data_IF_053636344324
#
_entry.id   IF_053636344324
#
_cell.length_a   1.000
_cell.length_b   1.000
_cell.length_c   1.000
_cell.angle_alpha   90.00
_cell.angle_beta   90.00
_cell.angle_gamma   90.00
#
_symmetry.space_group_name_H-M   'P 1'
#
loop_
_entity.id
_entity.type
_entity.pdbx_description
1 polymer ?
#
# COMPACT_ATOMS: atom_id res chain seq x y z
N UNK A 1 17.53 -1.11 -26.80
CA UNK A 1 18.07 -1.62 -25.12
C UNK A 1 16.90 -2.53 -24.38
N UNK A 2 17.11 -4.09 -24.89
CA UNK A 2 16.21 -5.19 -23.66
C UNK A 2 15.77 -4.06 -22.63
N UNK A 3 14.53 -4.18 -22.23
CA UNK A 3 14.38 -3.93 -20.78
C UNK A 3 14.62 -4.97 -20.10
N UNK A 4 15.58 -4.96 -19.23
CA UNK A 4 15.40 -5.81 -18.25
C UNK A 4 14.49 -6.15 -17.35
N UNK A 5 13.72 -7.36 -17.51
CA UNK A 5 12.68 -7.14 -16.74
C UNK A 5 12.46 -7.19 -15.30
N UNK A 6 11.94 -6.42 -14.62
CA UNK A 6 11.50 -6.20 -12.88
C UNK A 6 11.69 -7.75 -12.50
N UNK A 7 12.82 -7.86 -11.88
CA UNK A 7 12.74 -9.87 -11.41
C UNK A 7 11.98 -9.48 -10.12
N UNK A 8 10.48 -10.19 -9.65
CA UNK A 8 9.78 -10.06 -8.33
C UNK A 8 10.72 -11.45 -7.89
N UNK A 9 10.76 -11.36 -6.37
CA UNK A 9 10.87 -12.71 -5.51
C UNK A 9 9.56 -13.43 -4.73
N UNK A 10 9.44 -14.38 -5.49
CA UNK A 10 8.24 -14.64 -4.60
C UNK A 10 8.87 -15.65 -3.92
N UNK A 11 8.23 -15.68 -2.13
CA UNK A 11 8.83 -16.45 -1.17
C UNK A 11 7.58 -17.22 -0.70
N UNK A 12 7.77 -18.36 -1.05
CA UNK A 12 6.83 -19.65 -0.94
C UNK A 12 6.98 -20.24 0.61
N UNK A 13 5.90 -19.97 1.47
CA UNK A 13 6.36 -21.03 2.74
C UNK A 13 6.45 -22.38 2.52
N UNK A 14 6.91 -23.24 2.75
CA UNK A 14 6.87 -25.06 2.72
C UNK A 14 6.53 -25.64 4.08
N UNK A 15 5.55 -26.48 4.28
CA UNK A 15 5.44 -27.28 5.22
C UNK A 15 6.27 -28.53 5.61
N UNK A 16 6.31 -28.72 6.86
CA UNK A 16 7.14 -29.90 7.08
C UNK A 16 6.91 -31.05 6.92
N UNK A 17 7.15 -31.78 6.12
CA UNK A 17 7.40 -33.03 6.09
C UNK A 17 8.07 -34.04 7.15
N UNK A 18 7.07 -34.94 8.04
CA UNK A 18 7.25 -36.10 8.72
C UNK A 18 8.40 -36.48 8.73
N UNK A 19 9.41 -35.77 8.76
CA UNK A 19 11.04 -36.02 9.05
C UNK A 19 11.40 -36.13 10.52
N UNK A 20 11.86 -37.04 11.34
CA UNK A 20 12.37 -36.51 12.49
C UNK A 20 14.16 -36.09 12.38
N UNK A 21 14.52 -35.06 11.76
CA UNK A 21 16.09 -34.57 11.55
C UNK A 21 15.86 -33.06 12.12
N UNK A 22 17.03 -33.02 12.88
CA UNK A 22 17.15 -32.39 14.07
C UNK A 22 18.10 -31.18 13.51
N UNK A 23 17.40 -30.23 12.08
CA UNK A 23 18.21 -28.92 11.73
C UNK A 23 16.86 -28.55 11.58
N UNK A 24 16.81 -27.02 12.27
CA UNK A 24 15.86 -25.82 11.64
C UNK A 24 15.82 -25.41 10.32
N UNK A 25 15.54 -26.75 9.33
CA UNK A 25 15.74 -26.17 8.17
C UNK A 25 14.90 -25.52 6.92
N UNK A 26 14.86 -23.94 6.54
CA UNK A 26 14.33 -23.32 5.68
C UNK A 26 13.14 -23.43 5.21
N UNK A 27 11.92 -22.50 6.19
CA UNK A 27 10.77 -22.82 5.54
C UNK A 27 10.37 -21.82 4.80
N UNK A 28 11.47 -21.69 3.83
CA UNK A 28 10.93 -20.08 2.71
C UNK A 28 11.79 -20.58 1.70
N UNK A 29 11.33 -20.70 0.80
CA UNK A 29 11.58 -20.63 -0.75
C UNK A 29 11.48 -19.31 -1.53
N UNK A 30 12.81 -18.95 -2.18
CA UNK A 30 12.38 -17.94 -2.80
C UNK A 30 12.61 -18.53 -4.66
N UNK A 31 11.63 -17.85 -5.04
CA UNK A 31 11.61 -18.45 -6.96
C UNK A 31 12.16 -17.24 -7.36
N UNK A 32 12.30 -17.25 -8.71
CA UNK A 32 11.92 -16.06 -9.65
C UNK A 32 11.07 -15.84 -10.71
N UNK A 33 10.16 -14.78 -10.54
CA UNK A 33 8.81 -14.94 -11.51
C UNK A 33 8.97 -13.11 -12.01
N UNK A 34 8.74 -13.00 -13.42
CA UNK A 34 8.45 -11.34 -13.87
C UNK A 34 6.68 -11.98 -14.17
N UNK A 35 6.17 -10.52 -13.52
CA UNK A 35 5.02 -10.50 -14.16
C UNK A 35 4.32 -10.25 -16.02
N UNK A 36 5.87 -10.14 -16.09
CA UNK A 36 5.28 -9.59 -18.04
C UNK A 36 5.55 -11.32 -18.26
N UNK A 37 5.72 -11.91 -17.99
CA UNK A 37 6.19 -13.47 -18.10
C UNK A 37 5.07 -14.57 -17.86
N UNK A 38 4.06 -14.45 -18.96
CA UNK A 38 3.23 -15.70 -18.68
C UNK A 38 3.61 -17.32 -17.96
N UNK A 39 3.28 -18.00 -17.08
CA UNK A 39 3.46 -19.00 -16.34
C UNK A 39 5.07 -18.84 -15.29
N UNK A 40 5.66 -17.78 -15.48
CA UNK A 40 6.80 -17.78 -14.80
C UNK A 40 6.52 -17.49 -13.15
N UNK A 41 4.98 -17.65 -12.59
CA UNK A 41 4.30 -18.00 -10.92
C UNK A 41 4.40 -19.83 -10.93
N UNK A 42 4.36 -20.29 -12.20
CA UNK A 42 3.51 -21.69 -11.82
C UNK A 42 4.41 -22.88 -10.86
N UNK A 43 5.88 -22.31 -10.99
CA UNK A 43 6.64 -23.59 -10.00
C UNK A 43 6.46 -23.18 -8.27
N UNK A 44 6.29 -21.57 -8.06
CA UNK A 44 5.79 -20.36 -6.78
C UNK A 44 4.63 -21.02 -5.96
N UNK A 45 3.77 -21.16 -7.35
CA UNK A 45 2.34 -21.21 -6.56
C UNK A 45 1.86 -23.05 -6.38
N UNK A 46 2.77 -23.81 -7.35
CA UNK A 46 1.92 -25.10 -7.21
C UNK A 46 2.65 -25.75 -5.43
N UNK A 47 1.08 -26.15 -5.42
CA UNK A 47 0.70 -26.56 -3.98
C UNK A 47 0.45 -25.93 -2.86
N UNK A 48 0.42 -24.94 -3.46
CA UNK A 48 -0.10 -23.62 -2.24
C UNK A 48 -1.47 -23.76 -2.44
N UNK A 49 -1.73 -23.30 -0.97
CA UNK A 49 -3.32 -22.97 -0.40
C UNK A 49 -3.68 -21.90 -0.75
N UNK A 50 -2.96 -20.96 -0.46
CA UNK A 50 -3.40 -19.68 -0.72
C UNK A 50 -2.45 -18.69 -1.09
N UNK A 51 -2.65 -17.92 -2.33
CA UNK A 51 -1.59 -16.67 -2.72
C UNK A 51 -1.88 -15.48 -1.86
N UNK A 52 -0.65 -14.45 -1.43
CA UNK A 52 -0.72 -13.29 -1.31
C UNK A 52 -0.01 -12.25 -2.37
N UNK A 53 -1.31 -11.23 -3.21
CA UNK A 53 -0.61 -10.71 -4.28
C UNK A 53 -0.36 -9.39 -3.94
N UNK A 54 0.81 -9.09 -3.53
CA UNK A 54 1.63 -7.95 -3.03
C UNK A 54 1.86 -7.12 -4.22
N UNK A 55 2.42 -7.98 -5.21
CA UNK A 55 3.22 -7.12 -5.89
C UNK A 55 2.69 -6.12 -6.94
N UNK A 56 3.25 -4.77 -7.28
CA UNK A 56 2.57 -3.53 -7.67
C UNK A 56 3.46 -3.09 -8.09
N UNK A 57 2.83 -2.12 -9.66
CA UNK A 57 4.11 -1.15 -9.97
C UNK A 57 3.39 -0.26 -8.66
N UNK A 58 5.02 0.77 -8.14
CA UNK A 58 5.38 1.91 -7.55
C UNK A 58 5.39 3.24 -8.31
N UNK A 59 4.87 2.89 -9.65
CA UNK A 59 4.89 4.33 -11.15
C UNK A 59 3.83 5.37 -10.52
N UNK A 60 4.52 6.66 -9.94
CA UNK A 60 3.63 7.67 -9.50
C UNK A 60 3.64 8.67 -10.44
N UNK A 61 4.79 8.90 -11.48
CA UNK A 61 4.82 10.01 -12.13
C UNK A 61 5.70 8.99 -13.66
N UNK A 62 5.25 9.31 -14.73
CA UNK A 62 6.32 8.85 -16.11
C UNK A 62 6.66 10.12 -16.84
N UNK A 63 8.18 10.25 -16.59
CA UNK A 63 9.26 10.68 -17.65
C UNK A 63 9.37 10.56 -18.70
N UNK A 64 8.19 11.09 -19.76
CA UNK A 64 8.47 10.71 -20.80
C UNK A 64 8.40 11.69 -21.72
N UNK A 65 9.46 11.46 -22.90
CA UNK A 65 9.88 12.33 -23.83
C UNK A 65 8.73 13.34 -24.38
N UNK A 66 7.70 12.60 -24.40
CA UNK A 66 6.08 12.71 -25.28
C UNK A 66 5.48 14.40 -24.30
N UNK A 67 6.12 14.39 -23.07
CA UNK A 67 5.39 15.57 -22.02
C UNK A 67 4.73 16.91 -22.75
N UNK A 68 4.71 17.23 -24.11
CA UNK A 68 4.16 18.52 -25.10
C UNK A 68 2.73 17.95 -25.69
N UNK A 69 2.27 16.37 -25.74
CA UNK A 69 1.09 16.20 -26.01
C UNK A 69 0.23 15.42 -25.29
N UNK A 70 -1.03 15.72 -24.82
CA UNK A 70 -1.73 14.72 -23.84
C UNK A 70 -2.09 13.54 -24.15
N UNK A 71 -2.22 13.47 -25.39
CA UNK A 71 -2.92 12.24 -25.60
C UNK A 71 -2.01 11.01 -25.89
N UNK A 72 -0.61 11.47 -26.20
CA UNK A 72 0.50 10.53 -26.62
C UNK A 72 0.69 10.02 -24.85
N UNK A 73 0.46 11.27 -24.01
CA UNK A 73 1.08 10.28 -22.95
C UNK A 73 -0.11 9.74 -22.01
N UNK A 74 -1.42 9.54 -22.40
CA UNK A 74 -2.42 8.69 -22.01
C UNK A 74 -2.56 7.50 -22.62
N UNK A 75 -2.01 7.28 -23.84
CA UNK A 75 -1.62 6.42 -24.65
C UNK A 75 -0.41 5.64 -23.94
N UNK A 76 0.45 6.37 -23.61
CA UNK A 76 1.83 5.69 -23.02
C UNK A 76 1.91 4.90 -21.78
N UNK A 77 0.78 5.74 -21.28
CA UNK A 77 0.53 5.06 -20.01
C UNK A 77 -0.42 4.04 -19.82
N UNK A 78 -1.47 4.29 -20.74
CA UNK A 78 -2.50 3.17 -20.93
C UNK A 78 -1.32 1.54 -21.51
N UNK A 79 -0.24 1.63 -22.47
CA UNK A 79 0.02 0.68 -23.10
C UNK A 79 1.93 0.35 -22.33
N UNK A 80 2.33 1.12 -21.70
CA UNK A 80 3.21 0.83 -20.84
C UNK A 80 3.13 0.76 -19.22
N UNK A 81 2.11 1.18 -18.75
CA UNK A 81 2.48 0.83 -17.19
C UNK A 81 0.75 -0.09 -17.33
N UNK A 82 -0.44 0.63 -17.53
CA UNK A 82 -1.81 -0.01 -16.68
C UNK A 82 -1.88 -1.49 -17.32
N UNK A 83 -2.07 -1.47 -19.05
CA UNK A 83 -1.67 -3.06 -19.83
C UNK A 83 -0.73 -3.70 -19.08
N UNK A 84 0.07 -3.77 -18.92
CA UNK A 84 1.53 -4.38 -18.68
C UNK A 84 0.79 -5.26 -16.81
N UNK A 85 0.84 -3.93 -16.34
CA UNK A 85 0.04 -4.19 -14.94
C UNK A 85 -1.00 -5.03 -14.49
N UNK A 86 -2.21 -5.08 -15.48
CA UNK A 86 -3.11 -5.48 -15.37
C UNK A 86 -3.04 -6.95 -16.01
N UNK A 87 -2.20 -7.24 -17.02
CA UNK A 87 -1.99 -8.31 -17.57
C UNK A 87 -0.87 -9.82 -16.33
N UNK A 88 0.21 -8.47 -15.76
CA UNK A 88 0.58 -9.06 -14.97
C UNK A 88 -0.05 -10.09 -13.96
N UNK A 89 -0.95 -9.46 -13.45
CA UNK A 89 -2.02 -9.78 -12.32
C UNK A 89 -2.93 -10.75 -13.06
N UNK A 90 -2.61 -11.02 -14.23
CA UNK A 90 -4.07 -11.90 -14.48
C UNK A 90 -2.99 -13.40 -14.62
N UNK A 91 -1.71 -13.02 -15.61
CA UNK A 91 -0.96 -13.74 -15.13
C UNK A 91 -0.56 -15.12 -13.85
N UNK A 92 -0.49 -13.89 -12.92
CA UNK A 92 -0.33 -14.93 -11.70
C UNK A 92 -1.81 -15.34 -11.11
N UNK A 93 -2.85 -15.09 -11.39
CA UNK A 93 -4.00 -15.13 -11.05
C UNK A 93 -4.10 -16.75 -12.10
N UNK A 94 -3.77 -17.04 -13.61
CA UNK A 94 -3.76 -18.07 -14.33
C UNK A 94 -2.92 -19.18 -13.54
N UNK A 95 -2.22 -18.39 -13.16
CA UNK A 95 -0.76 -19.69 -12.28
C UNK A 95 -1.70 -20.46 -11.39
N UNK A 96 -2.31 -19.56 -10.63
CA UNK A 96 -3.21 -20.08 -9.46
C UNK A 96 -4.01 -21.08 -9.86
N UNK A 97 -4.76 -20.70 -11.05
CA UNK A 97 -5.86 -21.70 -11.76
C UNK A 97 -5.55 -23.30 -12.27
N UNK A 98 -4.36 -22.98 -12.80
CA UNK A 98 -2.88 -23.85 -13.43
C UNK A 98 -2.67 -25.15 -12.34
N UNK A 99 -2.58 -24.55 -11.36
CA UNK A 99 -2.20 -25.37 -9.90
C UNK A 99 -3.40 -26.08 -9.28
N UNK A 100 -4.40 -25.69 -9.34
CA UNK A 100 -5.97 -26.17 -9.01
C UNK A 100 -5.97 -25.94 -7.12
N UNK A 101 -4.77 -25.79 -6.40
CA UNK A 101 -4.27 -26.09 -4.99
C UNK A 101 -4.70 -24.88 -4.59
N UNK A 102 -4.97 -23.55 -5.65
CA UNK A 102 -4.95 -22.30 -4.73
C UNK A 102 -6.01 -22.30 -4.17
N UNK A 103 -6.86 -21.77 -2.87
CA UNK A 103 -8.43 -22.21 -2.67
C UNK A 103 -8.63 -20.15 -2.25
N UNK A 104 -7.52 -19.55 -1.87
CA UNK A 104 -7.70 -17.91 -1.33
C UNK A 104 -6.32 -17.31 -1.94
N UNK A 105 -7.11 -15.75 -2.88
CA UNK A 105 -6.02 -15.08 -2.93
C UNK A 105 -6.58 -13.45 -2.80
N UNK A 106 -5.54 -13.51 -1.43
CA UNK A 106 -5.40 -12.17 -0.71
C UNK A 106 -4.63 -11.24 -2.12
N UNK A 107 -5.64 -10.37 -2.49
CA UNK A 107 -5.11 -9.07 -3.31
C UNK A 107 -4.60 -7.98 -2.57
N UNK A 108 -3.79 -7.49 -2.52
CA UNK A 108 -2.95 -6.25 -1.99
C UNK A 108 -4.00 -4.99 -2.58
N UNK A 109 -4.60 -4.08 -2.60
CA UNK A 109 -5.24 -3.26 -3.06
C UNK A 109 -4.22 -2.15 -2.33
N UNK A 110 -5.25 -0.87 -2.44
CA UNK A 110 -4.45 0.74 -1.99
C UNK A 110 -5.80 1.82 -1.91
N UNK A 111 -6.03 2.70 -0.10
CA UNK A 111 -6.99 3.32 -0.48
C UNK A 111 -7.04 4.28 -1.36
N UNK A 112 -5.52 4.23 -2.26
CA UNK A 112 -5.69 5.31 -3.22
C UNK A 112 -6.96 5.11 -4.61
N UNK A 113 -7.74 3.67 -4.32
CA UNK A 113 -8.67 3.58 -5.17
C UNK A 113 -10.06 3.69 -5.00
N UNK A 114 -10.21 4.63 -3.47
CA UNK A 114 -11.39 5.39 -2.90
C UNK A 114 -11.01 6.63 -2.90
N UNK A 115 -11.99 7.53 -2.59
CA UNK A 115 -12.55 8.86 -2.34
C UNK A 115 -13.34 8.98 -1.95
N UNK A 116 -13.17 9.97 -0.78
CA UNK A 116 -14.17 10.87 0.18
C UNK A 116 -15.26 11.50 -0.98
N UNK A 117 -14.32 12.12 -1.79
CA UNK A 117 -14.73 14.02 -1.89
C UNK A 117 -15.89 13.48 -3.20
N UNK A 118 -16.88 14.37 -2.85
CA UNK A 118 -18.05 14.29 -3.91
C UNK A 118 -18.42 15.28 -5.10
N UNK A 119 -19.25 14.95 -5.80
CA UNK A 119 -19.19 16.50 -7.18
C UNK A 119 -19.15 17.72 -6.77
N UNK A 120 -19.81 18.00 -5.11
CA UNK A 120 -20.06 19.11 -5.12
C UNK A 120 -18.76 19.89 -4.21
N UNK A 121 -17.60 18.98 -3.87
CA UNK A 121 -16.69 19.64 -3.21
C UNK A 121 -16.66 19.12 -1.60
N UNK A 122 -18.13 18.64 -1.61
CA UNK A 122 -18.39 17.82 -0.20
C UNK A 122 -17.68 16.68 0.04
N UNK A 123 -17.66 16.30 1.25
CA UNK A 123 -16.77 15.09 1.68
C UNK A 123 -17.75 14.23 2.18
N UNK A 124 -18.04 13.23 1.98
CA UNK A 124 -18.56 11.65 2.77
C UNK A 124 -18.31 11.36 4.22
N UNK A 125 -19.09 12.13 4.92
CA UNK A 125 -19.07 11.29 6.44
C UNK A 125 -18.41 10.20 6.62
N UNK A 126 -18.41 9.46 5.78
CA UNK A 126 -17.70 7.74 6.05
C UNK A 126 -16.89 7.53 5.10
N UNK A 127 -15.85 7.01 4.88
CA UNK A 127 -15.06 6.29 4.08
C UNK A 127 -15.29 5.02 4.08
N UNK A 128 -15.47 4.04 3.43
CA UNK A 128 -15.07 2.75 3.79
C UNK A 128 -15.18 2.23 2.10
N UNK A 129 -15.12 0.76 2.08
CA UNK A 129 -14.99 0.32 0.81
C UNK A 129 -16.33 0.29 -0.50
N UNK A 130 -17.24 1.13 -0.18
CA UNK A 130 -18.14 1.51 -1.20
C UNK A 130 -17.79 2.73 -1.58
N UNK A 131 -16.43 3.24 -1.42
CA UNK A 131 -16.22 4.68 -1.61
C UNK A 131 -15.32 4.68 -3.12
N UNK A 132 -15.63 3.95 -3.80
CA UNK A 132 -14.73 3.55 -4.87
C UNK A 132 -14.51 5.06 -5.85
N UNK A 133 -13.48 5.03 -6.34
CA UNK A 133 -13.38 6.26 -7.06
C UNK A 133 -13.64 5.86 -8.46
N UNK A 134 -14.07 6.80 -9.11
CA UNK A 134 -14.53 6.28 -10.57
C UNK A 134 -13.29 6.97 -11.70
N UNK A 135 -13.24 5.74 -12.29
CA UNK A 135 -11.65 5.99 -13.42
C UNK A 135 -11.84 7.42 -14.61
N UNK A 136 -13.36 7.16 -15.17
CA UNK A 136 -13.43 8.42 -15.72
C UNK A 136 -13.06 10.22 -14.99
N UNK A 137 -12.97 9.84 -13.70
CA UNK A 137 -12.69 11.22 -13.27
C UNK A 137 -11.46 11.40 -13.03
N UNK A 138 -10.90 9.84 -12.85
CA UNK A 138 -9.08 10.36 -12.90
C UNK A 138 -8.57 10.16 -13.80
N UNK A 139 -9.26 9.73 -15.09
CA UNK A 139 -8.12 10.19 -16.06
C UNK A 139 -8.89 11.65 -16.64
N UNK A 140 -9.47 12.27 -16.22
CA UNK A 140 -10.37 13.72 -16.76
C UNK A 140 -9.36 14.58 -15.66
N UNK A 141 -9.44 14.43 -14.48
CA UNK A 141 -8.56 15.28 -13.58
C UNK A 141 -7.09 14.58 -13.21
N UNK A 142 -6.75 14.33 -13.63
CA UNK A 142 -5.26 13.44 -13.43
C UNK A 142 -4.56 14.01 -12.55
N UNK A 143 -5.36 13.44 -11.25
CA UNK A 143 -4.52 14.06 -9.83
C UNK A 143 -3.09 13.58 -9.48
N UNK A 144 -2.10 14.65 -8.76
CA UNK A 144 -0.98 13.68 -8.25
C UNK A 144 -1.03 12.42 -8.13
N UNK A 145 -0.15 11.17 -8.33
CA UNK A 145 -0.11 9.69 -8.40
C UNK A 145 -1.61 8.90 -9.47
N UNK A 146 -2.21 10.03 -10.01
CA UNK A 146 -3.22 9.45 -11.16
C UNK A 146 -3.00 8.07 -12.01
N UNK A 147 -2.01 7.64 -12.15
CA UNK A 147 -1.27 6.88 -12.90
C UNK A 147 -1.32 5.19 -11.97
N UNK A 148 -0.79 5.60 -10.59
CA UNK A 148 -0.83 4.83 -9.64
C UNK A 148 -2.65 4.38 -9.25
N UNK A 149 -3.19 5.41 -9.01
CA UNK A 149 -4.81 5.46 -8.96
C UNK A 149 -5.27 4.36 -9.77
N UNK A 150 -5.21 4.35 -11.22
CA UNK A 150 -5.68 4.01 -12.33
C UNK A 150 -5.36 2.30 -12.10
N UNK A 151 -3.76 2.14 -12.10
CA UNK A 151 -3.07 1.23 -11.93
C UNK A 151 -3.52 0.13 -10.77
N UNK A 152 -4.10 0.65 -9.82
CA UNK A 152 -4.72 -0.36 -8.38
C UNK A 152 -5.79 -0.45 -8.68
N UNK A 153 -6.83 0.43 -9.51
CA UNK A 153 -7.86 0.17 -9.57
C UNK A 153 -8.21 -0.60 -11.00
N UNK A 154 -7.38 -0.38 -12.35
CA UNK A 154 -7.46 -1.50 -13.21
C UNK A 154 -7.25 -2.84 -13.11
N UNK A 155 -6.30 -2.96 -11.91
CA UNK A 155 -5.50 -4.73 -11.60
C UNK A 155 -6.36 -4.93 -11.12
N UNK A 156 -6.89 -4.75 -9.68
CA UNK A 156 -8.05 -4.59 -8.82
C UNK A 156 -9.14 -5.52 -9.38
N UNK A 157 -10.01 -4.05 -10.25
CA UNK A 157 -11.33 -4.81 -11.42
C UNK A 157 -11.17 -6.30 -11.95
N UNK A 158 -9.91 -5.93 -13.07
CA UNK A 158 -9.59 -6.98 -13.66
C UNK A 158 -9.11 -8.49 -12.82
N UNK A 159 -8.67 -8.41 -11.54
CA UNK A 159 -8.52 -9.63 -10.49
C UNK A 159 -9.31 -10.27 -10.28
N UNK A 160 -10.78 -9.28 -9.60
CA UNK A 160 -12.27 -10.04 -9.44
C UNK A 160 -13.23 -10.47 -10.83
N UNK A 161 -12.97 -9.46 -11.78
CA UNK A 161 -13.41 -10.31 -13.01
C UNK A 161 -13.15 -11.86 -13.37
N UNK A 162 -11.49 -11.77 -13.43
CA UNK A 162 -10.95 -12.75 -13.72
C UNK A 162 -11.45 -14.15 -12.54
N UNK A 163 -11.07 -13.57 -11.10
CA UNK A 163 -11.39 -14.58 -9.75
C UNK A 163 -12.88 -15.28 -10.09
N UNK A 164 -13.78 -14.46 -10.84
CA UNK A 164 -15.54 -14.52 -10.75
C UNK A 164 -15.10 -15.43 -12.05
N UNK A 165 -14.70 -15.39 -12.92
CA UNK A 165 -15.05 -16.15 -14.62
C UNK A 165 -14.11 -17.68 -14.31
N UNK A 166 -13.43 -18.03 -13.46
CA UNK A 166 -12.29 -19.30 -12.89
C UNK A 166 -12.68 -19.98 -11.87
N UNK A 167 -13.52 -18.93 -10.69
CA UNK A 167 -13.75 -20.02 -9.64
C UNK A 167 -12.99 -20.23 -8.52
N UNK A 168 -11.78 -18.89 -8.31
CA UNK A 168 -10.82 -18.54 -7.73
C UNK A 168 -11.97 -17.54 -6.38
N UNK A 169 -11.26 -17.92 -5.01
CA UNK A 169 -11.71 -16.84 -4.18
C UNK A 169 -10.77 -15.48 -3.68
N UNK A 170 -11.30 -14.89 -4.30
CA UNK A 170 -10.55 -13.67 -4.40
C UNK A 170 -11.01 -12.53 -3.14
N UNK A 171 -9.93 -12.24 -2.33
CA UNK A 171 -10.54 -11.44 -1.06
C UNK A 171 -9.65 -9.99 -1.47
N UNK A 172 -9.91 -8.51 -1.29
CA UNK A 172 -9.12 -7.46 -1.58
C UNK A 172 -8.59 -6.97 -0.10
N UNK A 173 -7.67 -6.54 0.16
CA UNK A 173 -7.14 -6.05 1.47
C UNK A 173 -6.91 -4.49 0.87
N UNK A 174 -7.66 -3.73 1.20
CA UNK A 174 -7.58 -2.25 0.75
C UNK A 174 -6.30 -1.52 2.10
N UNK A 175 -5.17 -1.33 1.42
CA UNK A 175 -4.65 -0.61 2.82
C UNK A 175 -4.21 1.18 2.54
N UNK A 176 -4.04 1.61 3.59
CA UNK A 176 -3.86 3.17 3.53
C UNK A 176 -2.13 3.66 3.37
N UNK A 177 -1.56 4.33 3.91
CA UNK A 177 -0.34 4.90 3.84
C UNK A 177 0.22 3.72 5.49
N UNK A 178 0.70 2.83 4.60
CA UNK A 178 1.53 1.99 5.62
C UNK A 178 2.68 2.16 6.18
N UNK A 179 2.94 2.05 7.52
CA UNK A 179 4.26 2.61 7.87
C UNK A 179 4.78 1.77 9.10
N UNK A 180 5.59 1.57 10.02
CA UNK A 180 6.30 1.25 10.84
C UNK A 180 7.96 0.41 10.35
N UNK A 181 8.14 -0.42 10.96
CA UNK A 181 9.32 -1.25 11.04
C UNK A 181 9.09 -1.71 9.55
N UNK A 182 10.79 -1.58 9.28
CA UNK A 182 10.80 -2.34 7.81
C UNK A 182 12.24 -3.58 7.87
N UNK A 183 11.75 -4.36 7.03
CA UNK A 183 13.17 -5.39 6.83
C UNK A 183 13.97 -4.94 5.15
N UNK A 184 13.39 -4.01 4.58
CA UNK A 184 14.18 -3.82 3.08
C UNK A 184 15.50 -2.84 3.65
N UNK A 185 16.28 -3.04 2.97
CA UNK A 185 17.94 -2.51 2.59
C UNK A 185 17.32 -0.64 2.62
N UNK A 186 16.13 -0.56 1.55
CA UNK A 186 16.18 0.86 1.80
C UNK A 186 14.49 1.27 2.34
N UNK A 187 14.48 2.33 2.68
CA UNK A 187 13.41 2.91 3.41
C UNK A 187 12.18 3.11 2.34
N UNK A 188 11.08 2.28 2.85
CA UNK A 188 10.09 2.02 1.81
C UNK A 188 9.26 3.33 1.60
N UNK A 189 8.87 3.16 -0.13
CA UNK A 189 8.46 4.61 -0.55
C UNK A 189 7.13 5.61 0.41
N UNK A 190 6.57 4.91 1.50
CA UNK A 190 5.22 4.44 1.85
C UNK A 190 5.75 5.91 3.53
N UNK A 191 6.48 5.05 3.90
CA UNK A 191 7.79 5.62 4.93
C UNK A 191 8.08 6.94 4.57
N UNK A 192 8.62 6.52 3.69
CA UNK A 192 9.04 8.25 3.19
C UNK A 192 7.81 9.33 3.16
N UNK A 193 6.85 8.78 2.67
CA UNK A 193 5.89 9.62 2.12
C UNK A 193 5.26 10.07 3.36
N UNK A 194 5.27 9.42 4.37
CA UNK A 194 4.36 9.83 5.81
C UNK A 194 5.46 10.59 6.20
N UNK A 195 6.99 10.52 6.17
CA UNK A 195 7.97 11.61 6.82
C UNK A 195 8.42 12.37 6.07
N UNK A 196 7.89 12.59 4.72
CA UNK A 196 8.05 13.97 4.15
C UNK A 196 7.93 15.22 4.35
N UNK A 197 7.26 15.37 5.67
CA UNK A 197 7.35 16.51 6.00
C UNK A 197 8.60 17.02 6.65
N UNK A 198 9.47 15.83 7.48
CA UNK A 198 10.25 16.00 8.03
C UNK A 198 11.94 15.91 7.37
N UNK A 199 11.72 15.37 6.12
CA UNK A 199 12.44 15.14 5.16
C UNK A 199 12.10 16.45 4.17
N UNK A 200 11.44 16.86 3.76
CA UNK A 200 11.18 18.13 3.19
C UNK A 200 11.33 17.46 1.24
N UNK A 201 11.02 16.22 1.15
CA UNK A 201 10.57 16.06 -0.10
C UNK A 201 9.61 16.69 -1.18
N UNK A 202 9.36 17.14 -1.95
CA UNK A 202 8.85 18.07 -2.37
C UNK A 202 7.82 17.39 -3.23
N UNK A 203 8.06 16.24 -3.95
CA UNK A 203 7.37 15.73 -4.39
C UNK A 203 6.49 14.65 -3.71
N UNK A 204 7.12 13.98 -2.34
CA UNK A 204 6.13 13.03 -1.68
C UNK A 204 5.55 14.13 -0.87
N UNK A 205 6.03 15.23 -0.26
CA UNK A 205 4.80 16.00 0.43
C UNK A 205 3.60 16.25 -0.64
N UNK A 206 3.62 16.58 -2.03
CA UNK A 206 2.52 16.97 -2.67
C UNK A 206 2.07 15.67 -2.96
N UNK A 207 2.71 14.43 -2.71
CA UNK A 207 1.57 13.12 -3.09
C UNK A 207 0.68 13.26 -1.57
N UNK A 208 1.11 13.79 -0.71
CA UNK A 208 0.74 13.40 0.85
C UNK A 208 -0.32 14.60 1.18
N UNK A 209 -0.11 15.56 0.54
CA UNK A 209 -1.04 16.59 0.05
C UNK A 209 -2.43 16.13 -0.42
N UNK A 210 -1.91 15.06 -1.78
CA UNK A 210 -3.19 14.94 -2.43
C UNK A 210 -3.84 13.84 -1.49
N UNK A 211 -3.24 13.30 -0.78
CA UNK A 211 -4.05 12.07 -0.11
C UNK A 211 -4.77 12.94 0.72
N UNK A 212 -4.53 13.70 1.59
CA UNK A 212 -4.90 14.41 2.52
C UNK A 212 -6.23 15.11 2.20
N UNK A 213 -6.05 16.12 1.24
CA UNK A 213 -7.10 16.98 -0.09
C UNK A 213 -7.96 15.79 -0.35
N UNK A 214 -7.90 14.33 -0.83
CA UNK A 214 -8.97 13.59 -1.25
C UNK A 214 -9.75 12.93 -0.08
N UNK A 215 -9.18 12.55 0.95
CA UNK A 215 -9.75 12.26 2.22
C UNK A 215 -10.15 13.14 3.46
N UNK A 216 -9.54 14.55 3.43
CA UNK A 216 -9.80 15.36 4.42
C UNK A 216 -9.22 14.81 5.98
N UNK A 217 -8.10 13.87 5.56
CA UNK A 217 -7.34 13.06 6.84
C UNK A 217 -6.03 12.38 5.55
N UNK A 218 -5.29 11.67 6.00
CA UNK A 218 -4.48 10.94 6.16
C UNK A 218 -4.48 9.15 6.75
N UNK A 219 -5.16 8.22 6.18
CA UNK A 219 -5.35 6.95 6.71
C UNK A 219 -3.93 6.52 7.00
N UNK A 220 -4.12 5.81 8.08
CA UNK A 220 -2.84 5.46 8.30
C UNK A 220 -2.81 3.98 8.70
N UNK A 221 -2.20 2.84 9.19
CA UNK A 221 -2.11 1.19 9.40
C UNK A 221 -0.52 1.09 9.60
N UNK A 222 -0.38 0.05 10.84
CA UNK A 222 0.84 -0.30 11.19
C UNK A 222 1.30 -0.97 9.91
N UNK A 223 2.61 -1.36 10.23
CA UNK A 223 2.94 -2.80 8.66
C UNK A 223 2.58 -4.15 9.54
N UNK A 224 2.64 -3.85 10.86
CA UNK A 224 2.41 -5.54 11.63
C UNK A 224 0.77 -5.81 11.78
N UNK A 225 -0.28 -4.92 11.65
CA UNK A 225 -1.19 -4.89 11.54
C UNK A 225 -2.01 -5.12 10.24
N UNK A 226 -1.10 -4.68 8.81
CA UNK A 226 -1.41 -4.78 7.81
C UNK A 226 -1.54 -6.05 7.74
N UNK A 227 0.10 -6.52 7.82
CA UNK A 227 0.53 -8.29 8.02
C UNK A 227 -0.37 -9.46 7.88
N UNK A 228 -1.12 -8.46 9.68
CA UNK A 228 -2.29 -9.82 10.67
C UNK A 228 -3.44 -9.87 9.71
N UNK A 229 -3.77 -8.26 9.00
CA UNK A 229 -4.90 -8.35 8.25
C UNK A 229 -4.85 -9.42 7.39
N UNK A 230 -3.70 -9.47 6.38
CA UNK A 230 -3.88 -10.28 5.29
C UNK A 230 -3.90 -11.57 6.00
N UNK A 231 -3.02 -12.33 6.69
CA UNK A 231 -3.51 -13.37 7.16
C UNK A 231 -4.67 -13.94 7.55
N UNK A 232 -5.58 -13.08 8.88
CA UNK A 232 -6.95 -12.69 8.75
C UNK A 232 -7.64 -12.97 7.73
N UNK A 233 -7.58 -12.44 6.24
CA UNK A 233 -8.49 -12.73 5.07
C UNK A 233 -8.11 -13.94 5.03
N UNK A 234 -7.05 -14.53 4.62
CA UNK A 234 -6.21 -15.71 4.22
C UNK A 234 -7.51 -16.94 4.94
N UNK A 235 -7.45 -16.90 6.19
CA UNK A 235 -8.08 -18.14 6.95
C UNK A 235 -9.59 -17.52 7.30
N UNK A 236 -10.35 -16.53 7.28
CA UNK A 236 -11.54 -16.31 7.40
C UNK A 236 -12.42 -16.86 6.10
N UNK A 237 -13.40 -17.69 6.72
CA UNK A 237 -13.85 -18.13 5.69
C UNK A 237 -15.15 -17.64 5.07
N UNK A 238 -15.62 -16.12 5.56
CA UNK A 238 -16.47 -15.37 5.42
C UNK A 238 -15.92 -14.19 4.55
N UNK A 239 -14.63 -13.81 4.20
CA UNK A 239 -14.21 -12.89 3.82
C UNK A 239 -14.36 -13.03 2.61
N UNK A 240 -15.12 -11.90 1.87
CA UNK A 240 -15.66 -11.53 0.65
C UNK A 240 -15.46 -10.18 0.73
N UNK A 241 -15.23 -9.63 -0.77
CA UNK A 241 -15.02 -8.46 -1.46
C UNK A 241 -14.07 -7.62 -1.21
N UNK A 242 -14.26 -6.20 -0.61
CA UNK A 242 -13.01 -5.79 0.02
C UNK A 242 -12.95 -5.32 1.32
N UNK A 243 -11.64 -4.96 1.97
CA UNK A 243 -11.64 -4.84 3.06
C UNK A 243 -10.82 -3.79 3.91
N UNK A 244 -11.25 -2.17 3.67
CA UNK A 244 -10.19 -1.15 4.61
C UNK A 244 -9.36 -1.84 5.84
N UNK A 245 -7.92 -1.72 5.75
CA UNK A 245 -7.25 -2.02 6.91
C UNK A 245 -6.75 -0.46 7.52
N UNK A 246 -7.38 0.46 8.27
CA UNK A 246 -6.86 1.62 8.59
C UNK A 246 -7.51 1.66 9.82
N UNK A 247 -6.48 2.03 11.22
CA UNK A 247 -6.80 2.19 12.40
C UNK A 247 -7.68 3.30 12.67
N UNK A 248 -6.91 4.30 11.49
CA UNK A 248 -7.95 5.79 11.69
C UNK A 248 -7.47 6.86 10.27
N UNK A 249 -7.84 7.71 10.35
CA UNK A 249 -7.85 9.00 9.57
C UNK A 249 -7.40 9.99 10.67
N UNK A 250 -5.91 10.53 10.19
CA UNK A 250 -5.68 11.59 10.73
C UNK A 250 -5.30 13.03 10.23
N UNK A 251 -5.34 13.84 10.49
CA UNK A 251 -5.13 15.68 9.83
C UNK A 251 -3.58 15.71 9.66
N UNK A 252 -2.93 16.22 8.74
CA UNK A 252 -1.75 16.78 8.30
C UNK A 252 -1.14 17.68 9.75
N UNK A 253 -2.09 18.65 10.12
CA UNK A 253 -1.50 19.03 11.55
C UNK A 253 -1.59 18.43 12.77
N UNK A 254 -1.88 17.23 12.55
CA UNK A 254 -2.24 15.98 13.90
C UNK A 254 -0.55 15.33 13.55
N UNK A 255 -0.24 14.73 12.60
CA UNK A 255 0.70 14.08 12.28
C UNK A 255 2.17 15.33 12.41
N UNK A 256 2.11 15.91 12.04
CA UNK A 256 3.06 16.92 11.85
C UNK A 256 3.11 17.39 13.52
N UNK A 257 2.35 17.49 14.60
CA UNK A 257 2.59 17.64 15.79
C UNK A 257 3.16 16.65 16.44
N UNK A 258 2.68 15.40 15.71
CA UNK A 258 3.50 13.55 16.71
C UNK A 258 4.77 13.63 16.30
N UNK A 259 4.95 13.90 14.88
CA UNK A 259 6.51 13.88 13.93
C UNK A 259 7.47 14.55 14.63
N UNK A 260 6.94 15.84 15.44
CA UNK A 260 7.88 17.26 15.98
C UNK A 260 7.78 17.05 17.33
N UNK A 261 7.12 16.05 17.95
CA UNK A 261 6.92 15.48 19.36
C UNK A 261 8.23 13.99 19.45
N UNK A 262 8.07 13.33 18.29
CA UNK A 262 9.23 11.93 18.51
C UNK A 262 9.91 12.71 17.45
N UNK A 263 10.59 13.82 16.96
CA UNK A 263 11.73 13.80 16.22
C UNK A 263 11.88 15.61 16.29
N UNK A 264 12.42 16.32 17.41
CA UNK A 264 12.47 17.71 18.14
C UNK A 264 12.96 18.58 16.78
N UNK A 265 13.45 18.07 15.80
CA UNK A 265 14.60 19.56 14.90
C UNK A 265 13.36 19.58 14.06
N UNK A 266 12.39 18.87 13.97
CA UNK A 266 11.16 18.72 13.00
C UNK A 266 10.64 20.40 13.36
N UNK A 267 10.36 21.21 12.99
CA UNK A 267 9.42 22.39 13.04
C UNK A 267 8.40 22.73 11.95
N UNK A 268 7.13 22.09 12.27
CA UNK A 268 5.76 21.94 11.38
C UNK A 268 5.55 23.29 10.87
N UNK A 269 5.54 24.26 11.64
CA UNK A 269 5.25 25.83 11.03
C UNK A 269 5.86 26.26 10.10
N UNK A 270 7.25 26.17 9.77
CA UNK A 270 8.10 26.05 8.73
C UNK A 270 8.02 25.23 6.96
N UNK A 271 7.25 24.04 7.40
CA UNK A 271 7.15 23.10 6.57
C UNK A 271 5.52 22.88 5.87
N UNK A 272 4.55 23.01 7.03
CA UNK A 272 3.73 22.86 6.53
C UNK A 272 3.06 24.61 5.62
N UNK A 273 2.77 24.04 4.57
CA UNK A 273 2.41 24.83 3.71
C UNK A 273 0.80 25.22 4.72
N UNK A 274 -0.12 26.22 4.21
CA UNK A 274 -1.42 26.82 3.74
C UNK A 274 -2.29 25.57 3.11
N UNK A 275 -1.10 24.44 2.46
CA UNK A 275 -1.80 23.51 1.41
C UNK A 275 -2.40 22.30 2.67
N UNK A 276 -2.20 22.12 4.31
CA UNK A 276 -3.15 21.46 5.29
C UNK A 276 -3.43 22.56 6.50
N UNK A 277 -4.11 23.86 5.75
CA UNK A 277 -5.20 24.55 6.26
C UNK A 277 -6.52 23.55 6.39
N UNK A 278 -7.02 23.25 7.39
CA UNK A 278 -8.09 23.18 7.50
C UNK A 278 -8.73 23.65 6.96
N UNK A 279 -9.94 23.93 5.94
CA UNK A 279 -11.16 24.53 6.42
C UNK A 279 -11.86 24.49 7.46
N UNK A 280 -11.84 24.56 8.88
CA UNK A 280 -12.40 24.66 10.16
C UNK A 280 -14.09 23.98 9.94
N UNK A 281 -14.43 24.19 8.53
CA UNK A 281 -15.85 24.23 8.72
C UNK A 281 -16.08 22.52 8.40
N UNK A 282 -15.41 21.81 7.61
CA UNK A 282 -16.01 20.54 7.31
C UNK A 282 -14.91 19.51 8.41
N UNK A 283 -15.28 19.24 9.31
CA UNK A 283 -14.91 17.89 9.61
C UNK A 283 -14.55 16.21 9.05
N UNK A 284 -13.24 16.02 8.93
CA UNK A 284 -12.67 14.67 8.64
C UNK A 284 -13.79 13.32 8.42
N UNK A 285 -13.93 12.52 7.37
CA UNK A 285 -14.96 11.38 6.92
C UNK A 285 -13.89 10.68 8.33
N UNK A 286 -15.03 9.69 9.24
CA UNK A 286 -14.79 8.74 9.82
C UNK A 286 -14.29 7.49 8.67
N UNK A 287 -12.74 7.36 8.99
CA UNK A 287 -12.52 6.22 8.08
C UNK A 287 -12.81 4.88 8.57
N UNK A 288 -13.66 4.32 8.09
CA UNK A 288 -14.52 2.81 8.25
C UNK A 288 -13.95 1.47 8.22
N UNK A 289 -12.75 0.77 9.06
CA UNK A 289 -12.58 -0.57 8.74
C UNK A 289 -13.49 -1.44 9.59
N UNK A 290 -14.82 -1.40 9.35
CA UNK A 290 -15.96 -1.93 10.07
C UNK A 290 -15.91 -3.29 10.09
N UNK A 291 -15.74 -3.59 8.23
CA UNK A 291 -15.83 -5.04 7.87
C UNK A 291 -14.96 -5.82 8.10
N UNK A 292 -13.60 -5.37 8.35
CA UNK A 292 -12.37 -5.58 9.13
C UNK A 292 -12.83 -6.09 10.60
N UNK A 293 -13.08 -5.07 11.30
CA UNK A 293 -13.78 -5.41 12.43
C UNK A 293 -14.16 -6.64 13.23
N UNK A 294 -15.44 -6.69 12.17
CA UNK A 294 -16.68 -7.34 12.33
C UNK A 294 -15.76 -8.81 12.06
N UNK A 295 -15.01 -9.05 11.18
CA UNK A 295 -14.26 -10.63 11.09
C UNK A 295 -13.45 -10.71 12.47
N UNK A 296 -13.35 -10.10 13.53
CA UNK A 296 -12.53 -10.31 14.66
C UNK A 296 -11.23 -9.36 14.81
N UNK A 297 -11.07 -8.49 13.95
CA UNK A 297 -9.95 -8.29 13.75
C UNK A 297 -9.46 -7.12 15.22
N UNK A 298 -8.74 -6.90 14.86
CA UNK A 298 -8.07 -5.80 16.48
C UNK A 298 -6.80 -5.36 15.87
N UNK A 299 -7.16 -3.63 15.71
CA UNK A 299 -5.54 -3.19 15.44
C UNK A 299 -4.86 -3.34 16.54
N UNK A 300 -3.83 -3.42 16.62
CA UNK A 300 -2.70 -3.56 17.81
C UNK A 300 -1.91 -2.40 18.24
N UNK A 301 -2.06 -1.23 17.21
CA UNK A 301 -0.96 -0.09 17.10
C UNK A 301 -1.61 0.79 16.71
N UNK A 302 -1.72 2.42 17.44
CA UNK A 302 -1.52 3.50 17.34
C UNK A 302 -1.10 4.59 16.76
N UNK A 303 -1.68 5.63 15.76
CA UNK A 303 -0.78 6.79 15.16
C UNK A 303 0.48 6.45 15.84
N UNK A 304 0.81 6.74 17.46
CA UNK A 304 1.81 7.18 17.96
C UNK A 304 2.88 5.66 18.01
N UNK A 305 2.30 4.93 17.95
CA UNK A 305 3.21 3.21 17.50
C UNK A 305 4.14 3.89 16.05
N UNK A 306 3.00 3.68 15.38
CA UNK A 306 3.06 3.90 13.40
C UNK A 306 4.40 5.08 13.23
N UNK A 307 4.15 6.37 13.91
CA UNK A 307 5.14 7.20 14.02
C UNK A 307 6.22 7.14 14.68
N UNK A 308 6.25 6.77 15.84
CA UNK A 308 7.56 6.46 16.32
C UNK A 308 8.71 5.49 15.93
N UNK A 309 8.08 4.32 15.70
CA UNK A 309 8.66 2.76 15.32
C UNK A 309 8.93 3.54 13.53
N UNK A 310 8.36 4.22 12.84
CA UNK A 310 9.20 4.57 11.76
C UNK A 310 10.07 5.77 12.08
N UNK A 311 9.73 6.91 12.97
CA UNK A 311 11.56 7.34 12.89
C UNK A 311 12.38 6.83 13.70
N UNK A 312 12.33 5.81 14.53
CA UNK A 312 13.33 5.04 14.96
C UNK A 312 14.08 4.24 13.93
N UNK A 313 13.18 3.98 12.96
CA UNK A 313 14.22 2.82 11.92
C UNK A 313 14.67 3.79 10.78
N UNK A 314 13.97 4.80 10.69
CA UNK A 314 14.81 5.72 10.16
C UNK A 314 15.75 5.94 10.17
N UNK A 315 16.07 6.75 11.68
CA UNK A 315 17.31 6.99 12.16
C UNK A 315 18.11 6.00 11.97
N UNK A 316 17.84 4.14 12.25
CA UNK A 316 18.60 3.27 12.67
C UNK A 316 19.41 3.13 10.83
N UNK A 317 18.65 3.58 9.88
CA UNK A 317 18.89 3.29 8.66
C UNK A 317 19.52 4.17 8.10
N UNK A 318 20.11 5.52 9.09
CA UNK A 318 20.73 6.60 8.51
C UNK A 318 19.64 7.58 7.14
N UNK A 319 18.70 7.34 7.45
CA UNK A 319 17.70 8.03 6.59
C UNK A 319 17.28 9.28 6.88
N UNK A 320 16.94 9.30 8.44
CA UNK A 320 16.78 10.73 9.66
C UNK A 320 18.69 10.59 10.00
N UNK A 321 18.73 11.97 10.02
CA UNK A 321 19.88 12.23 11.31
C UNK A 321 19.72 12.33 12.71
N UNK A 322 20.42 12.29 13.67
CA UNK A 322 20.01 12.25 14.85
C UNK A 322 20.47 13.86 15.19
N UNK A 323 19.58 14.58 15.86
CA UNK A 323 19.83 16.09 16.37
C UNK A 323 21.05 16.41 16.92
N UNK A 324 22.02 16.95 16.55
CA UNK A 324 23.03 17.33 16.88
C UNK A 324 22.79 18.25 18.55
N UNK A 325 23.32 17.33 19.70
CA UNK A 325 23.79 17.70 20.93
C UNK A 325 22.38 16.82 22.12
N UNK A 326 22.28 15.78 21.02
CA UNK A 326 21.60 14.51 22.19
C UNK A 326 22.08 13.35 22.33
N UNK A 327 23.06 13.14 23.56
CA UNK A 327 23.27 11.79 23.90
C UNK A 327 22.87 11.13 23.82
N UNK A 328 23.52 9.79 23.20
CA UNK A 328 22.52 8.27 23.15
C UNK A 328 21.72 8.41 24.53
N UNK A 329 20.95 7.86 24.18
CA UNK A 329 19.84 6.74 25.01
C UNK A 329 19.99 5.66 24.84
N UNK A 330 21.29 5.01 25.75
CA UNK A 330 21.31 3.80 25.88
C UNK A 330 19.61 3.05 26.34
N UNK A 331 19.11 2.63 25.05
CA UNK A 331 18.09 1.58 25.28
C UNK A 331 18.86 0.19 26.33
N UNK A 332 18.87 0.77 27.71
CA UNK A 332 18.67 -0.44 28.82
C UNK A 332 17.39 -1.41 28.17
N UNK A 333 18.42 -2.22 28.07
CA UNK A 333 17.48 -3.75 28.23
C UNK A 333 17.42 -3.88 29.60
N UNK A 334 16.41 -4.20 29.82
CA UNK A 334 15.56 -4.98 31.19
C UNK A 334 14.31 -5.42 30.72
#
# INVERSE_FOLDING_TARGET
MLHAGKAWQVLGAVEEGRERDRCRRRLLRVFRADMGEEGSFDAAVTGCVALFHVAASMELHVSSPAAHHDSLVEEHVRSRVLEPATRGTINVLRSCVRAGTVRRVVFTSSVSTLTAAETEGRRKAVLDESCLRSLDDVWRTKPVGWIYILSKRLTEEAAFRFARENGVHLVSLVLPTVAGPFLTPSVPTSIQLLLSPITGDPKLYAVLASVHARFGCVPLAHVQDACDAHVLLMEAPRAEGRYLCAAGGYSAAHLARLLASRYPPFRPGDRLSRDFDDDASCSPPVVSSRRLLDLGFRFRYGVEDVVKDSVAQCLAHGFLEQPEGQSTFRLSAV
#
